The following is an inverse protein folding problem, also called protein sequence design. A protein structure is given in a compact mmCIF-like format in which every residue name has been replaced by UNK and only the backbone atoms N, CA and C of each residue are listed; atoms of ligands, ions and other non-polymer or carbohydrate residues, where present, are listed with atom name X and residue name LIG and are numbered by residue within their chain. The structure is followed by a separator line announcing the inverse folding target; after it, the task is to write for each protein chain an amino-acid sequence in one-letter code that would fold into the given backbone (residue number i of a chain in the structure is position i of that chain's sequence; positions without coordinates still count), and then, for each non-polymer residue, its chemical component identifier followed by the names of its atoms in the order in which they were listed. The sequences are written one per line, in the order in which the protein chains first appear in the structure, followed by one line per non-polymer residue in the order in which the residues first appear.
data_IF_083194938021
#
_entry.id   IF_083194938021
#
_cell.length_a   1.000
_cell.length_b   1.000
_cell.length_c   1.000
_cell.angle_alpha   90.00
_cell.angle_beta   90.00
_cell.angle_gamma   90.00
#
_symmetry.space_group_name_H-M   'P 1'
#
loop_
_entity.id
_entity.type
_entity.pdbx_description
1 polymer ?
2 non-polymer ?
3 non-polymer ?
4 water ?
#
# COMPACT_ATOMS: atom_id res chain seq x y z
N UNK A 2 1.03 19.29 -0.43
CA UNK A 2 1.98 19.00 0.64
C UNK A 2 3.14 18.17 0.12
N UNK A 3 4.24 18.20 0.83
CA UNK A 3 5.43 17.47 0.40
C UNK A 3 5.43 16.06 0.97
N UNK A 4 6.20 15.15 0.38
CA UNK A 4 6.31 13.82 0.99
C UNK A 4 6.79 13.86 2.43
N UNK A 5 7.68 14.80 2.76
CA UNK A 5 8.10 14.98 4.15
C UNK A 5 6.90 15.24 5.05
N UNK A 6 6.06 16.22 4.67
CA UNK A 6 4.90 16.56 5.49
C UNK A 6 3.94 15.38 5.58
N UNK A 7 3.78 14.65 4.48
CA UNK A 7 2.88 13.50 4.49
C UNK A 7 3.42 12.41 5.41
N UNK A 8 4.74 12.20 5.40
CA UNK A 8 5.33 11.26 6.34
C UNK A 8 5.09 11.71 7.77
N UNK A 9 5.20 13.01 8.02
CA UNK A 9 4.92 13.53 9.35
C UNK A 9 3.46 13.27 9.74
N UNK A 10 2.54 13.45 8.81
CA UNK A 10 1.14 13.21 9.11
C UNK A 10 0.91 11.75 9.46
N UNK A 11 1.61 10.84 8.79
CA UNK A 11 1.51 9.43 9.14
C UNK A 11 1.94 9.22 10.60
N UNK A 12 3.04 9.84 11.02
CA UNK A 12 3.48 9.72 12.40
C UNK A 12 2.48 10.34 13.38
N UNK A 13 1.92 11.51 13.04
CA UNK A 13 0.85 12.07 13.87
C UNK A 13 -0.29 11.07 14.01
N UNK A 14 -0.71 10.50 12.88
CA UNK A 14 -1.81 9.53 12.87
C UNK A 14 -1.51 8.36 13.80
N UNK A 15 -0.33 7.76 13.67
CA UNK A 15 -0.01 6.59 14.48
C UNK A 15 0.05 6.91 15.96
N UNK A 16 0.46 8.14 16.31
CA UNK A 16 0.45 8.56 17.71
C UNK A 16 -0.98 8.73 18.21
N UNK A 17 -1.84 9.39 17.42
CA UNK A 17 -3.24 9.53 17.82
C UNK A 17 -3.89 8.16 17.98
N UNK A 18 -3.53 7.21 17.12
CA UNK A 18 -4.00 5.83 17.28
C UNK A 18 -3.54 5.28 18.63
N UNK A 19 -2.26 5.49 18.96
CA UNK A 19 -1.71 4.96 20.20
C UNK A 19 -2.31 5.65 21.43
N UNK A 20 -2.57 6.95 21.33
CA UNK A 20 -3.09 7.72 22.46
C UNK A 20 -4.62 7.78 22.49
N UNK A 21 -5.30 7.12 21.55
CA UNK A 21 -6.76 7.07 21.54
C UNK A 21 -7.45 8.41 21.38
N UNK A 22 -7.18 9.08 20.26
CA UNK A 22 -7.74 10.40 19.98
C UNK A 22 -8.43 10.34 18.62
N UNK A 23 -9.63 9.75 18.57
CA UNK A 23 -10.28 9.57 17.26
C UNK A 23 -10.72 10.85 16.60
N UNK A 24 -11.06 11.89 17.36
CA UNK A 24 -11.40 13.15 16.72
C UNK A 24 -10.18 13.80 16.12
N UNK A 25 -9.01 13.64 16.76
CA UNK A 25 -7.79 14.14 16.15
C UNK A 25 -7.44 13.35 14.90
N UNK A 26 -7.72 12.04 14.88
CA UNK A 26 -7.52 11.25 13.67
C UNK A 26 -8.42 11.75 12.56
N UNK A 27 -9.71 11.91 12.86
CA UNK A 27 -10.64 12.35 11.83
C UNK A 27 -10.22 13.70 11.25
N UNK A 28 -9.67 14.57 12.08
CA UNK A 28 -9.23 15.89 11.61
C UNK A 28 -8.12 15.80 10.58
N UNK A 29 -7.33 14.71 10.60
CA UNK A 29 -6.26 14.55 9.63
C UNK A 29 -6.81 14.18 8.25
N UNK A 30 -8.02 13.62 8.20
CA UNK A 30 -8.63 13.20 6.96
C UNK A 30 -9.34 14.37 6.29
N UNK A 31 -9.40 14.31 4.97
CA UNK A 31 -10.20 15.25 4.19
C UNK A 31 -11.69 15.02 4.42
N UNK A 32 -12.48 16.07 4.16
CA UNK A 32 -13.94 15.98 4.08
C UNK A 32 -14.38 14.72 3.36
N UNK A 33 -13.88 14.54 2.13
CA UNK A 33 -14.29 13.45 1.25
C UNK A 33 -13.31 12.28 1.28
N UNK A 34 -12.67 12.06 2.41
CA UNK A 34 -11.70 10.98 2.52
C UNK A 34 -12.41 9.62 2.58
N UNK A 35 -11.68 8.59 2.19
CA UNK A 35 -12.13 7.21 2.26
C UNK A 35 -11.19 6.40 3.16
N UNK A 36 -11.76 5.47 3.91
CA UNK A 36 -11.00 4.51 4.68
C UNK A 36 -11.48 3.11 4.30
N UNK A 37 -10.55 2.25 3.88
CA UNK A 37 -10.84 0.86 3.53
C UNK A 37 -9.94 -0.01 4.41
N UNK A 38 -10.50 -0.53 5.49
CA UNK A 38 -9.73 -1.18 6.54
C UNK A 38 -10.55 -2.35 7.07
N UNK A 39 -10.24 -3.59 6.66
CA UNK A 39 -9.20 -3.99 5.71
C UNK A 39 -9.62 -3.79 4.28
N UNK A 40 -8.65 -3.76 3.37
CA UNK A 40 -8.97 -3.78 1.96
C UNK A 40 -9.88 -4.96 1.68
N UNK A 41 -10.89 -4.72 0.84
CA UNK A 41 -11.91 -5.69 0.56
C UNK A 41 -13.21 -5.50 1.32
N UNK A 42 -13.19 -4.74 2.42
CA UNK A 42 -14.40 -4.47 3.18
C UNK A 42 -15.05 -3.18 2.66
N UNK A 43 -16.29 -2.96 3.07
CA UNK A 43 -17.00 -1.76 2.63
C UNK A 43 -16.25 -0.50 3.04
N UNK A 44 -16.06 0.40 2.08
CA UNK A 44 -15.35 1.63 2.31
C UNK A 44 -16.17 2.56 3.20
N UNK A 45 -15.48 3.22 4.11
CA UNK A 45 -16.04 4.30 4.92
C UNK A 45 -15.73 5.62 4.21
N UNK A 46 -16.76 6.33 3.77
CA UNK A 46 -16.53 7.55 3.02
C UNK A 46 -17.04 8.73 3.84
N UNK A 47 -16.29 9.81 3.77
CA UNK A 47 -16.68 11.05 4.41
C UNK A 47 -16.11 11.10 5.81
N UNK A 48 -15.71 12.28 6.25
CA UNK A 48 -15.09 12.37 7.57
C UNK A 48 -16.08 11.95 8.66
N UNK A 49 -17.38 12.15 8.45
CA UNK A 49 -18.36 11.74 9.46
C UNK A 49 -18.31 10.22 9.70
N UNK A 50 -18.35 9.44 8.62
CA UNK A 50 -18.27 7.99 8.77
C UNK A 50 -16.93 7.56 9.34
N UNK A 51 -15.86 8.25 8.95
CA UNK A 51 -14.52 7.89 9.42
C UNK A 51 -14.42 8.13 10.93
N UNK A 52 -15.00 9.23 11.40
CA UNK A 52 -15.03 9.52 12.83
C UNK A 52 -15.72 8.41 13.61
N UNK A 53 -16.85 7.93 13.11
CA UNK A 53 -17.53 6.81 13.74
C UNK A 53 -16.67 5.56 13.76
N UNK A 54 -15.94 5.31 12.66
CA UNK A 54 -15.11 4.12 12.55
C UNK A 54 -14.01 4.12 13.60
N UNK A 55 -13.31 5.26 13.75
CA UNK A 55 -12.26 5.32 14.76
C UNK A 55 -12.83 5.49 16.17
N UNK A 56 -13.98 6.15 16.29
CA UNK A 56 -14.54 6.40 17.61
C UNK A 56 -14.93 5.11 18.27
N UNK A 57 -15.35 4.13 17.47
CA UNK A 57 -15.41 2.74 17.92
C UNK A 57 -14.11 2.31 18.59
N UNK A 58 -12.97 2.81 18.14
CA UNK A 58 -11.69 2.20 18.51
C UNK A 58 -10.95 2.97 19.61
N UNK A 59 -11.60 3.90 20.28
CA UNK A 59 -10.92 4.95 21.03
C UNK A 59 -10.60 4.58 22.47
N UNK A 60 -9.69 5.37 23.04
CA UNK A 60 -9.25 5.30 24.43
C UNK A 60 -8.48 4.01 24.73
N UNK A 61 -8.45 3.09 23.76
CA UNK A 61 -7.54 1.97 23.88
C UNK A 61 -6.11 2.48 23.79
N UNK A 62 -5.34 2.22 24.85
CA UNK A 62 -3.90 2.41 24.81
C UNK A 62 -3.27 1.27 24.03
N UNK A 63 -2.63 1.60 22.91
CA UNK A 63 -1.88 0.64 22.13
C UNK A 63 -0.52 1.25 21.83
N UNK A 64 0.33 0.41 21.14
CA UNK A 64 1.67 0.81 20.76
C UNK A 64 1.82 0.60 19.27
N UNK A 65 2.39 1.59 18.58
CA UNK A 65 2.61 1.54 17.14
C UNK A 65 4.08 1.77 16.85
N UNK A 66 4.59 1.09 15.83
CA UNK A 66 6.01 1.15 15.46
C UNK A 66 6.12 1.01 13.96
N UNK A 67 6.76 1.97 13.32
CA UNK A 67 7.02 1.91 11.88
C UNK A 67 8.24 1.05 11.63
N UNK A 68 8.11 0.09 10.72
CA UNK A 68 9.25 -0.72 10.27
C UNK A 68 9.90 -0.12 9.03
N UNK A 69 9.09 0.31 8.06
CA UNK A 69 9.62 1.03 6.92
C UNK A 69 8.52 1.91 6.35
N UNK A 70 8.91 3.08 5.86
CA UNK A 70 7.96 4.08 5.38
C UNK A 70 8.52 4.71 4.11
N UNK A 71 7.72 4.72 3.06
CA UNK A 71 8.12 5.30 1.78
C UNK A 71 7.12 6.38 1.37
N UNK A 72 7.56 7.62 1.43
CA UNK A 72 6.75 8.77 1.06
C UNK A 72 7.18 9.21 -0.35
N UNK A 73 6.25 9.07 -1.31
CA UNK A 73 6.51 9.22 -2.73
C UNK A 73 5.34 9.95 -3.37
N UNK A 74 5.61 11.03 -4.09
CA UNK A 74 4.52 11.75 -4.72
C UNK A 74 3.54 12.21 -3.65
N UNK A 75 2.25 11.93 -3.86
CA UNK A 75 1.23 12.26 -2.86
C UNK A 75 0.75 11.00 -2.12
N UNK A 76 1.66 10.04 -1.94
CA UNK A 76 1.33 8.80 -1.24
C UNK A 76 2.38 8.50 -0.17
N UNK A 77 1.97 7.69 0.81
CA UNK A 77 2.90 7.09 1.77
C UNK A 77 2.49 5.64 1.93
N UNK A 78 3.42 4.73 1.65
CA UNK A 78 3.26 3.33 2.00
C UNK A 78 4.09 3.05 3.23
N UNK A 79 3.49 2.37 4.21
CA UNK A 79 4.23 2.08 5.42
C UNK A 79 3.85 0.73 5.98
N UNK A 80 4.88 0.02 6.43
CA UNK A 80 4.78 -1.28 7.06
C UNK A 80 5.05 -1.08 8.55
N UNK A 81 4.10 -1.46 9.40
CA UNK A 81 4.16 -1.08 10.80
C UNK A 81 3.50 -2.13 11.66
N UNK A 82 3.79 -2.05 12.96
CA UNK A 82 3.22 -3.00 13.92
C UNK A 82 2.28 -2.28 14.88
N UNK A 83 1.17 -2.96 15.16
CA UNK A 83 0.18 -2.51 16.12
C UNK A 83 0.17 -3.50 17.25
N UNK A 84 0.48 -3.04 18.45
CA UNK A 84 0.58 -3.88 19.64
C UNK A 84 -0.54 -3.49 20.59
N UNK A 85 -1.44 -4.44 20.85
CA UNK A 85 -2.61 -4.22 21.70
C UNK A 85 -2.28 -4.60 23.13
N UNK A 91 -0.66 -9.52 24.90
CA UNK A 91 0.46 -10.08 24.16
C UNK A 91 0.19 -10.21 22.67
N UNK A 92 -0.57 -9.25 22.14
CA UNK A 92 -0.99 -9.27 20.75
C UNK A 92 -0.20 -8.22 19.95
N UNK A 93 0.33 -8.63 18.80
CA UNK A 93 0.94 -7.70 17.87
C UNK A 93 0.66 -8.14 16.45
N UNK A 94 0.43 -7.17 15.57
CA UNK A 94 0.24 -7.54 14.18
C UNK A 94 0.91 -6.52 13.28
N UNK A 95 1.39 -7.01 12.15
CA UNK A 95 2.14 -6.23 11.19
C UNK A 95 1.25 -5.92 10.00
N UNK A 96 1.17 -4.65 9.65
CA UNK A 96 0.19 -4.13 8.71
C UNK A 96 0.92 -3.41 7.60
N UNK A 97 0.48 -3.62 6.36
CA UNK A 97 0.89 -2.77 5.24
C UNK A 97 -0.23 -1.78 4.99
N UNK A 98 0.09 -0.50 5.07
CA UNK A 98 -0.87 0.57 4.85
C UNK A 98 -0.42 1.50 3.74
N UNK A 99 -1.40 2.06 3.02
CA UNK A 99 -1.15 3.08 2.03
C UNK A 99 -2.10 4.23 2.30
N UNK A 100 -1.54 5.44 2.43
CA UNK A 100 -2.31 6.68 2.49
C UNK A 100 -1.99 7.55 1.29
N UNK A 101 -2.99 8.26 0.79
CA UNK A 101 -2.79 9.30 -0.21
C UNK A 101 -3.31 10.61 0.35
N UNK A 102 -2.78 11.71 -0.19
CA UNK A 102 -2.93 13.02 0.41
C UNK A 102 -3.40 14.02 -0.62
N UNK A 103 -4.29 14.93 -0.20
CA UNK A 103 -4.72 16.01 -1.07
C UNK A 103 -3.65 17.10 -1.12
N UNK A 104 -3.92 18.15 -1.91
CA UNK A 104 -2.96 19.23 -2.03
C UNK A 104 -2.70 19.92 -0.69
N UNK A 105 -3.74 20.04 0.14
CA UNK A 105 -3.62 20.71 1.42
C UNK A 105 -3.05 19.82 2.51
N UNK A 106 -2.64 18.59 2.18
CA UNK A 106 -2.00 17.72 3.15
C UNK A 106 -2.95 16.86 3.96
N UNK A 107 -4.24 16.99 3.76
CA UNK A 107 -5.11 16.08 4.50
C UNK A 107 -5.11 14.71 3.82
N UNK A 108 -5.40 13.68 4.62
CA UNK A 108 -5.45 12.31 4.08
C UNK A 108 -6.70 12.18 3.22
N UNK A 109 -6.49 11.87 1.93
CA UNK A 109 -7.57 11.63 0.98
C UNK A 109 -8.06 10.18 1.04
N UNK A 110 -7.16 9.23 1.27
CA UNK A 110 -7.55 7.83 1.30
C UNK A 110 -6.60 7.04 2.19
N UNK A 111 -7.14 6.01 2.83
CA UNK A 111 -6.33 5.05 3.57
C UNK A 111 -6.79 3.64 3.21
N UNK A 112 -5.82 2.77 2.99
CA UNK A 112 -6.07 1.35 2.76
C UNK A 112 -5.15 0.55 3.66
N UNK A 113 -5.70 -0.46 4.32
CA UNK A 113 -4.94 -1.29 5.27
C UNK A 113 -4.99 -2.74 4.81
N UNK A 114 -3.84 -3.34 4.63
CA UNK A 114 -3.69 -4.71 4.13
C UNK A 114 -3.19 -5.57 5.29
N UNK A 115 -4.10 -6.35 5.88
CA UNK A 115 -3.79 -7.24 6.99
C UNK A 115 -4.95 -8.21 7.12
N UNK A 116 -4.67 -9.35 7.74
CA UNK A 116 -5.71 -10.28 8.16
C UNK A 116 -5.35 -10.82 9.54
N UNK A 117 -6.22 -11.62 10.16
CA UNK A 117 -5.84 -12.26 11.43
C UNK A 117 -4.65 -13.18 11.32
N UNK A 118 -4.31 -13.62 10.11
CA UNK A 118 -3.10 -14.42 9.93
C UNK A 118 -1.86 -13.65 10.34
N UNK A 119 -1.92 -12.31 10.26
CA UNK A 119 -0.79 -11.46 10.57
C UNK A 119 -0.69 -11.15 12.07
N UNK A 120 -1.55 -11.75 12.89
CA UNK A 120 -1.54 -11.56 14.33
C UNK A 120 -0.67 -12.65 14.96
N UNK A 121 0.25 -12.24 15.82
CA UNK A 121 1.12 -13.17 16.52
C UNK A 121 0.95 -13.01 18.02
N UNK B 2 -11.82 -12.91 -10.50
CA UNK B 2 -10.77 -13.78 -9.98
C UNK B 2 -10.82 -13.75 -8.46
N UNK B 3 -10.28 -14.78 -7.81
CA UNK B 3 -10.28 -14.83 -6.36
C UNK B 3 -8.97 -14.30 -5.80
N UNK B 4 -8.95 -13.99 -4.50
CA UNK B 4 -7.67 -13.59 -3.90
C UNK B 4 -6.58 -14.64 -4.07
N UNK B 5 -6.92 -15.93 -3.96
CA UNK B 5 -5.93 -16.98 -4.22
C UNK B 5 -5.39 -16.89 -5.65
N UNK B 6 -6.29 -16.73 -6.63
CA UNK B 6 -5.84 -16.53 -8.01
C UNK B 6 -4.83 -15.39 -8.09
N UNK B 7 -5.15 -14.28 -7.42
CA UNK B 7 -4.35 -13.07 -7.54
C UNK B 7 -3.00 -13.26 -6.88
N UNK B 8 -2.96 -13.94 -5.73
CA UNK B 8 -1.69 -14.28 -5.11
C UNK B 8 -0.85 -15.13 -6.05
N UNK B 9 -1.47 -16.12 -6.69
CA UNK B 9 -0.76 -16.94 -7.65
C UNK B 9 -0.17 -16.09 -8.77
N UNK B 10 -0.95 -15.10 -9.24
CA UNK B 10 -0.48 -14.24 -10.31
C UNK B 10 0.71 -13.41 -9.87
N UNK B 11 0.71 -12.93 -8.62
CA UNK B 11 1.87 -12.22 -8.11
C UNK B 11 3.09 -13.14 -8.11
N UNK B 12 2.90 -14.40 -7.74
CA UNK B 12 4.04 -15.31 -7.75
C UNK B 12 4.58 -15.52 -9.15
N UNK B 13 3.70 -15.57 -10.15
CA UNK B 13 4.21 -15.73 -11.51
C UNK B 13 4.88 -14.47 -12.02
N UNK B 14 4.41 -13.29 -11.58
CA UNK B 14 5.10 -12.05 -11.87
C UNK B 14 6.52 -12.08 -11.34
N UNK B 15 6.68 -12.48 -10.09
CA UNK B 15 8.01 -12.51 -9.49
C UNK B 15 8.88 -13.57 -10.12
N UNK B 16 8.27 -14.68 -10.55
CA UNK B 16 9.00 -15.68 -11.32
C UNK B 16 9.59 -15.08 -12.58
N UNK B 17 8.75 -14.38 -13.36
CA UNK B 17 9.22 -13.83 -14.63
C UNK B 17 10.17 -12.66 -14.43
N UNK B 18 10.02 -11.88 -13.35
CA UNK B 18 11.05 -10.91 -12.99
C UNK B 18 12.38 -11.62 -12.77
N UNK B 19 12.36 -12.68 -11.97
CA UNK B 19 13.59 -13.39 -11.66
C UNK B 19 14.26 -13.96 -12.91
N UNK B 20 13.48 -14.36 -13.90
CA UNK B 20 14.03 -14.97 -15.10
C UNK B 20 14.33 -13.94 -16.18
N UNK B 21 14.01 -12.67 -15.96
CA UNK B 21 14.27 -11.63 -16.93
C UNK B 21 13.43 -11.80 -18.19
N UNK B 22 12.12 -12.02 -18.03
CA UNK B 22 11.22 -12.37 -19.14
C UNK B 22 10.13 -11.31 -19.27
N UNK B 23 10.41 -10.21 -19.96
CA UNK B 23 9.41 -9.14 -20.07
C UNK B 23 8.19 -9.51 -20.88
N UNK B 24 8.31 -10.40 -21.87
CA UNK B 24 7.13 -10.81 -22.61
C UNK B 24 6.14 -11.52 -21.69
N UNK B 25 6.64 -12.39 -20.81
CA UNK B 25 5.77 -13.15 -19.92
C UNK B 25 5.23 -12.27 -18.79
N UNK B 26 5.94 -11.20 -18.42
CA UNK B 26 5.41 -10.22 -17.48
C UNK B 26 4.26 -9.44 -18.11
N UNK B 27 4.50 -8.89 -19.31
CA UNK B 27 3.50 -8.05 -19.95
C UNK B 27 2.20 -8.82 -20.14
N UNK B 28 2.27 -10.12 -20.42
CA UNK B 28 1.08 -10.93 -20.63
C UNK B 28 0.25 -11.08 -19.37
N UNK B 29 0.81 -10.79 -18.19
CA UNK B 29 0.01 -10.84 -16.98
C UNK B 29 -0.89 -9.62 -16.84
N UNK B 30 -0.58 -8.55 -17.57
CA UNK B 30 -1.28 -7.28 -17.43
C UNK B 30 -2.46 -7.20 -18.38
N UNK B 31 -3.46 -6.42 -17.97
CA UNK B 31 -4.61 -6.16 -18.82
C UNK B 31 -4.24 -5.19 -19.95
N UNK B 32 -5.11 -5.16 -20.95
CA UNK B 32 -4.84 -4.38 -22.16
C UNK B 32 -4.65 -2.89 -21.84
N UNK B 33 -5.46 -2.35 -20.94
CA UNK B 33 -5.35 -0.95 -20.53
C UNK B 33 -4.85 -0.82 -19.09
N UNK B 34 -4.00 -1.74 -18.66
CA UNK B 34 -3.41 -1.71 -17.33
C UNK B 34 -2.52 -0.48 -17.17
N UNK B 35 -2.22 -0.16 -15.91
CA UNK B 35 -1.30 0.93 -15.56
C UNK B 35 -0.17 0.40 -14.69
N UNK B 36 1.03 0.94 -14.89
CA UNK B 36 2.17 0.70 -14.01
C UNK B 36 2.71 2.05 -13.55
N UNK B 37 2.88 2.19 -12.24
CA UNK B 37 3.47 3.39 -11.64
C UNK B 37 4.61 2.91 -10.76
N UNK B 38 5.83 2.99 -11.29
CA UNK B 38 7.00 2.38 -10.66
C UNK B 38 8.18 3.32 -10.92
N UNK B 39 8.60 4.11 -9.91
CA UNK B 39 8.06 4.19 -8.56
C UNK B 39 6.83 5.06 -8.49
N UNK B 40 6.07 4.92 -7.41
CA UNK B 40 4.98 5.85 -7.18
C UNK B 40 5.54 7.27 -7.18
N UNK B 41 4.80 8.20 -7.79
CA UNK B 41 5.25 9.54 -7.99
C UNK B 41 5.78 9.85 -9.37
N UNK B 42 6.10 8.83 -10.17
CA UNK B 42 6.60 9.03 -11.52
C UNK B 42 5.45 8.87 -12.52
N UNK B 43 5.73 9.23 -13.77
CA UNK B 43 4.69 9.21 -14.79
C UNK B 43 4.20 7.79 -15.00
N UNK B 44 2.88 7.60 -14.97
CA UNK B 44 2.31 6.27 -15.12
C UNK B 44 2.49 5.79 -16.55
N UNK B 45 2.71 4.48 -16.69
CA UNK B 45 2.79 3.81 -17.99
C UNK B 45 1.43 3.16 -18.23
N UNK B 46 0.80 3.51 -19.35
CA UNK B 46 -0.59 3.16 -19.62
C UNK B 46 -0.66 2.23 -20.84
N UNK B 47 -1.25 1.05 -20.65
CA UNK B 47 -1.41 0.12 -21.77
C UNK B 47 -0.27 -0.88 -21.88
N UNK B 48 -0.60 -2.05 -22.43
CA UNK B 48 0.38 -3.15 -22.43
C UNK B 48 1.61 -2.81 -23.27
N UNK B 49 1.43 -2.06 -24.35
CA UNK B 49 2.59 -1.68 -25.17
C UNK B 49 3.60 -0.88 -24.35
N UNK B 50 3.13 0.16 -23.66
CA UNK B 50 4.02 0.95 -22.81
C UNK B 50 4.57 0.11 -21.66
N UNK B 51 3.76 -0.80 -21.14
CA UNK B 51 4.22 -1.63 -20.03
C UNK B 51 5.30 -2.59 -20.51
N UNK B 52 5.11 -3.20 -21.68
CA UNK B 52 6.15 -4.08 -22.21
C UNK B 52 7.45 -3.31 -22.45
N UNK B 53 7.35 -2.08 -22.96
CA UNK B 53 8.54 -1.29 -23.13
C UNK B 53 9.25 -1.03 -21.81
N UNK B 54 8.46 -0.74 -20.77
CA UNK B 54 9.01 -0.46 -19.46
C UNK B 54 9.83 -1.63 -18.95
N UNK B 55 9.30 -2.84 -19.12
CA UNK B 55 9.97 -4.03 -18.62
C UNK B 55 11.13 -4.49 -19.50
N UNK B 56 11.46 -3.78 -20.57
CA UNK B 56 12.74 -4.02 -21.21
C UNK B 56 13.92 -3.80 -20.29
N UNK B 57 13.69 -3.10 -19.16
CA UNK B 57 14.75 -2.85 -18.18
C UNK B 57 15.23 -4.11 -17.47
N UNK B 58 14.68 -5.29 -17.79
CA UNK B 58 15.15 -6.51 -17.15
C UNK B 58 15.28 -7.70 -18.11
N UNK B 59 15.18 -7.48 -19.42
CA UNK B 59 15.26 -8.60 -20.35
C UNK B 59 16.57 -9.36 -20.18
N UNK B 60 16.46 -10.68 -20.00
CA UNK B 60 17.60 -11.57 -19.80
C UNK B 60 18.43 -11.24 -18.58
N UNK B 61 17.86 -10.51 -17.63
CA UNK B 61 18.52 -10.20 -16.37
C UNK B 61 18.06 -11.23 -15.35
N UNK B 62 18.97 -12.15 -14.99
CA UNK B 62 18.66 -13.16 -13.99
C UNK B 62 18.81 -12.58 -12.59
N UNK B 63 17.74 -12.68 -11.79
CA UNK B 63 17.76 -12.17 -10.43
C UNK B 63 17.06 -13.17 -9.54
N UNK B 64 17.01 -12.85 -8.25
CA UNK B 64 16.30 -13.68 -7.29
C UNK B 64 15.32 -12.80 -6.55
N UNK B 65 14.13 -13.33 -6.31
CA UNK B 65 13.08 -12.62 -5.62
C UNK B 65 12.66 -13.43 -4.40
N UNK B 66 12.19 -12.72 -3.38
CA UNK B 66 11.74 -13.34 -2.14
C UNK B 66 10.55 -12.57 -1.63
N UNK B 67 9.46 -13.27 -1.29
CA UNK B 67 8.30 -12.62 -0.72
C UNK B 67 8.45 -12.66 0.80
N UNK B 68 8.43 -11.47 1.42
CA UNK B 68 8.47 -11.40 2.87
C UNK B 68 7.08 -11.57 3.47
N UNK B 69 6.10 -10.85 2.95
CA UNK B 69 4.71 -11.04 3.33
C UNK B 69 3.81 -10.60 2.18
N UNK B 70 2.67 -11.27 2.07
CA UNK B 70 1.76 -11.00 0.97
C UNK B 70 0.34 -11.11 1.49
N UNK B 71 -0.48 -10.10 1.16
CA UNK B 71 -1.87 -10.04 1.61
C UNK B 71 -2.75 -9.86 0.37
N UNK B 72 -3.48 -10.91 0.01
CA UNK B 72 -4.45 -10.87 -1.08
C UNK B 72 -5.84 -10.67 -0.49
N UNK B 73 -6.42 -9.50 -0.78
CA UNK B 73 -7.66 -9.05 -0.17
C UNK B 73 -8.53 -8.40 -1.24
N UNK B 74 -9.80 -8.78 -1.32
CA UNK B 74 -10.65 -8.21 -2.34
C UNK B 74 -10.06 -8.45 -3.72
N UNK B 75 -9.96 -7.39 -4.54
CA UNK B 75 -9.35 -7.45 -5.86
C UNK B 75 -7.89 -6.99 -5.85
N UNK B 76 -7.25 -6.94 -4.70
CA UNK B 76 -5.92 -6.37 -4.55
C UNK B 76 -4.95 -7.36 -3.94
N UNK B 77 -3.65 -7.11 -4.15
CA UNK B 77 -2.60 -7.82 -3.44
C UNK B 77 -1.53 -6.79 -3.06
N UNK B 78 -1.26 -6.67 -1.77
CA UNK B 78 -0.12 -5.90 -1.30
C UNK B 78 0.97 -6.88 -0.88
N UNK B 79 2.20 -6.65 -1.34
CA UNK B 79 3.28 -7.58 -1.01
C UNK B 79 4.59 -6.82 -0.81
N UNK B 80 5.31 -7.27 0.21
CA UNK B 80 6.60 -6.75 0.62
C UNK B 80 7.64 -7.80 0.24
N UNK B 81 8.61 -7.42 -0.58
CA UNK B 81 9.46 -8.42 -1.22
C UNK B 81 10.83 -7.83 -1.49
N UNK B 82 11.76 -8.71 -1.83
CA UNK B 82 13.14 -8.32 -2.12
C UNK B 82 13.52 -8.78 -3.52
N UNK B 83 14.28 -7.93 -4.19
CA UNK B 83 14.84 -8.21 -5.51
C UNK B 83 16.36 -8.16 -5.35
N UNK B 84 17.03 -9.26 -5.69
CA UNK B 84 18.47 -9.36 -5.57
C UNK B 84 19.05 -9.56 -6.96
N UNK B 85 19.82 -8.57 -7.41
CA UNK B 85 20.47 -8.61 -8.72
C UNK B 85 21.99 -8.68 -8.55
N UNK B 91 23.82 -9.73 -3.91
CA UNK B 91 24.80 -8.71 -3.60
C UNK B 91 24.14 -7.36 -3.37
N UNK B 92 23.54 -6.83 -4.43
CA UNK B 92 22.71 -5.63 -4.34
C UNK B 92 21.26 -6.09 -4.21
N UNK B 93 20.54 -5.54 -3.24
CA UNK B 93 19.21 -6.02 -2.93
C UNK B 93 18.27 -4.83 -2.69
N UNK B 94 17.09 -4.90 -3.29
CA UNK B 94 16.05 -3.89 -3.11
C UNK B 94 14.87 -4.53 -2.37
N UNK B 95 14.42 -3.89 -1.28
CA UNK B 95 13.21 -4.34 -0.58
C UNK B 95 12.09 -3.36 -0.94
N UNK B 96 11.01 -3.89 -1.49
CA UNK B 96 10.00 -3.13 -2.20
C UNK B 96 8.63 -3.45 -1.61
N UNK B 97 7.80 -2.42 -1.44
CA UNK B 97 6.38 -2.62 -1.14
C UNK B 97 5.63 -2.37 -2.43
N UNK B 98 4.82 -3.35 -2.85
CA UNK B 98 4.09 -3.27 -4.10
C UNK B 98 2.62 -3.53 -3.83
N UNK B 99 1.76 -2.90 -4.64
CA UNK B 99 0.33 -3.14 -4.63
C UNK B 99 -0.13 -3.36 -6.05
N UNK B 100 -0.84 -4.45 -6.27
CA UNK B 100 -1.44 -4.75 -7.55
C UNK B 100 -2.95 -4.87 -7.36
N UNK B 101 -3.70 -4.44 -8.37
CA UNK B 101 -5.12 -4.71 -8.42
C UNK B 101 -5.42 -5.50 -9.69
N UNK B 102 -6.55 -6.21 -9.67
CA UNK B 102 -6.85 -7.20 -10.69
C UNK B 102 -8.25 -6.99 -11.24
N UNK B 103 -8.42 -7.19 -12.55
CA UNK B 103 -9.74 -7.11 -13.13
C UNK B 103 -10.43 -8.46 -13.00
N UNK B 104 -11.71 -8.50 -13.39
CA UNK B 104 -12.53 -9.70 -13.20
C UNK B 104 -11.86 -10.95 -13.79
N UNK B 105 -11.16 -10.79 -14.91
CA UNK B 105 -10.53 -11.94 -15.55
C UNK B 105 -9.17 -12.28 -14.96
N UNK B 106 -8.79 -11.69 -13.84
CA UNK B 106 -7.57 -12.06 -13.15
C UNK B 106 -6.29 -11.42 -13.68
N UNK B 107 -6.36 -10.66 -14.76
CA UNK B 107 -5.15 -9.98 -15.21
C UNK B 107 -4.94 -8.72 -14.39
N UNK B 108 -3.69 -8.24 -14.37
CA UNK B 108 -3.34 -7.11 -13.52
C UNK B 108 -3.90 -5.84 -14.14
N UNK B 109 -4.71 -5.13 -13.37
CA UNK B 109 -5.25 -3.82 -13.76
C UNK B 109 -4.29 -2.68 -13.45
N UNK B 110 -3.63 -2.73 -12.29
CA UNK B 110 -2.71 -1.66 -11.92
C UNK B 110 -1.60 -2.24 -11.05
N UNK B 111 -0.42 -1.64 -11.17
CA UNK B 111 0.68 -1.92 -10.27
C UNK B 111 1.28 -0.60 -9.80
N UNK B 112 1.61 -0.55 -8.51
CA UNK B 112 2.29 0.57 -7.91
C UNK B 112 3.43 0.02 -7.05
N UNK B 113 4.60 0.62 -7.16
CA UNK B 113 5.78 0.15 -6.44
C UNK B 113 6.32 1.28 -5.57
N UNK B 114 6.51 0.99 -4.29
CA UNK B 114 6.96 1.98 -3.30
C UNK B 114 8.35 1.60 -2.84
N UNK B 115 9.36 2.32 -3.35
CA UNK B 115 10.77 2.08 -3.05
C UNK B 115 11.53 3.31 -3.53
N UNK B 116 12.72 3.48 -2.98
CA UNK B 116 13.70 4.48 -3.43
C UNK B 116 15.08 3.87 -3.28
N UNK B 117 16.12 4.56 -3.76
CA UNK B 117 17.48 4.05 -3.52
C UNK B 117 17.83 3.90 -2.05
N UNK B 118 17.09 4.56 -1.16
CA UNK B 118 17.26 4.33 0.27
C UNK B 118 16.98 2.89 0.64
N UNK B 119 16.22 2.16 -0.19
CA UNK B 119 15.81 0.80 0.08
C UNK B 119 16.69 -0.21 -0.62
N UNK B 120 17.88 0.22 -1.04
CA UNK B 120 18.85 -0.62 -1.72
C UNK B 120 19.99 -0.88 -0.75
N UNK B 121 20.37 -2.15 -0.64
CA UNK B 121 21.45 -2.62 0.22
C UNK B 121 22.53 -3.24 -0.64
#
# INVERSE_FOLDING_TARGET
MSTPQDNANTVHRYLEFVAKGQPDEIAALYADDATVEDPVGSEVHIGRQAIRGFYGNLENVQSRTEVKTLRALGHEVAFYWTLSIGGDEGGMTMDIISVMTFNDDGRIKSMKAYWTPENITQR
MSTPQDNANTVHRYLEFVAKGQPDEIAALYADDATVEDPVGSEVHIGRQAIRGFYGNLENVQSRTEVKTLRALGHEVAFYWTLSIGGDEGGMTMDIISVMTFNDDGRIKSMKAYWTPENITQR
#
